data_IF_682143285085
#
_entry.id   IF_682143285085
#
_cell.length_a   1.000
_cell.length_b   1.000
_cell.length_c   1.000
_cell.angle_alpha   90.00
_cell.angle_beta   90.00
_cell.angle_gamma   90.00
#
_symmetry.space_group_name_H-M   'P 1'
#
loop_
_entity.id
_entity.type
_entity.pdbx_description
1 polymer ?
#
# COMPACT_ATOMS: atom_id res chain seq x y z
N UNK A 1 9.59 -20.24 -11.83
CA UNK A 1 8.36 -19.82 -11.35
C UNK A 1 7.12 -18.81 -11.76
N UNK A 2 6.52 -19.52 -11.97
CA UNK A 2 5.33 -18.69 -12.37
C UNK A 2 4.01 -17.62 -11.44
N UNK A 3 3.38 -16.88 -11.98
CA UNK A 3 2.38 -15.93 -11.69
C UNK A 3 1.88 -16.72 -10.52
N UNK A 4 1.56 -17.73 -10.38
CA UNK A 4 0.39 -18.78 -9.88
C UNK A 4 1.06 -18.94 -8.56
N UNK A 5 2.70 -19.31 -8.00
CA UNK A 5 3.30 -18.96 -7.11
C UNK A 5 2.56 -17.66 -5.87
N UNK A 6 2.24 -16.77 -6.50
CA UNK A 6 1.35 -15.61 -5.55
C UNK A 6 0.10 -15.32 -5.45
N UNK A 7 -0.66 -15.64 -4.26
CA UNK A 7 -2.22 -15.23 -4.56
C UNK A 7 -2.58 -13.83 -5.45
N UNK A 8 -3.41 -14.02 -5.88
CA UNK A 8 -3.75 -12.55 -6.94
C UNK A 8 -4.56 -11.70 -5.77
N UNK A 9 -3.88 -10.53 -5.77
CA UNK A 9 -4.98 -9.39 -5.20
C UNK A 9 -5.05 -7.99 -6.16
N UNK A 10 -5.80 -7.66 -5.53
CA UNK A 10 -6.45 -6.59 -6.32
C UNK A 10 -5.72 -4.71 -5.20
N UNK A 11 -5.12 -4.46 -5.65
CA UNK A 11 -3.90 -3.23 -4.85
C UNK A 11 -4.07 -1.91 -5.47
N UNK A 12 -4.70 -1.11 -5.09
CA UNK A 12 -4.14 0.38 -4.84
C UNK A 12 -3.30 0.86 -4.39
N UNK A 13 -2.47 1.42 -4.88
CA UNK A 13 -1.21 2.48 -5.10
C UNK A 13 -1.38 3.63 -4.84
N UNK A 14 -0.68 4.62 -3.58
CA UNK A 14 -0.75 6.07 -4.06
C UNK A 14 0.33 6.60 -3.70
N UNK A 15 0.69 7.32 -5.04
CA UNK A 15 1.88 8.45 -4.39
C UNK A 15 2.11 9.39 -5.58
N UNK A 16 1.92 10.91 -4.90
CA UNK A 16 2.40 11.87 -5.98
C UNK A 16 2.77 11.82 -6.96
N UNK A 17 4.31 10.92 -6.97
CA UNK A 17 5.14 10.61 -7.70
C UNK A 17 4.36 9.78 -9.00
N UNK A 18 3.80 10.17 -9.97
CA UNK A 18 3.74 8.98 -11.23
C UNK A 18 4.60 8.33 -11.44
N UNK A 19 5.99 8.47 -11.17
CA UNK A 19 6.84 7.13 -11.69
C UNK A 19 7.10 6.13 -10.24
N UNK A 20 6.88 6.50 -9.65
CA UNK A 20 7.06 5.94 -8.34
C UNK A 20 5.62 4.94 -8.31
N UNK A 21 4.53 5.41 -8.79
CA UNK A 21 3.20 4.85 -8.92
C UNK A 21 3.44 3.72 -10.08
N UNK A 22 4.06 3.92 -11.25
CA UNK A 22 4.46 3.01 -12.22
C UNK A 22 5.26 2.17 -12.01
N UNK A 23 6.50 2.60 -10.77
CA UNK A 23 7.14 1.53 -10.77
C UNK A 23 6.71 0.13 -10.04
N UNK A 24 6.10 0.69 -8.94
CA UNK A 24 4.93 -0.13 -8.33
C UNK A 24 4.26 -1.00 -8.74
N UNK A 25 3.55 -0.61 -9.74
CA UNK A 25 2.22 -1.35 -10.34
C UNK A 25 3.55 -2.15 -11.31
N UNK A 26 4.33 -1.84 -11.70
CA UNK A 26 5.28 -2.59 -13.01
C UNK A 26 5.31 -4.09 -11.60
N UNK A 27 5.79 -3.73 -10.90
CA UNK A 27 6.57 -5.02 -9.89
C UNK A 27 5.63 -5.79 -9.50
N UNK A 28 4.22 -5.05 -8.86
CA UNK A 28 3.12 -5.76 -8.61
C UNK A 28 2.49 -7.00 -9.46
N UNK A 29 2.47 -6.08 -10.89
CA UNK A 29 1.82 -6.98 -11.70
C UNK A 29 2.50 -8.35 -12.68
N UNK A 30 3.58 -7.63 -12.69
CA UNK A 30 4.63 -8.86 -13.01
C UNK A 30 4.51 -10.38 -11.53
N UNK A 31 3.81 -9.98 -10.43
CA UNK A 31 3.38 -10.82 -9.43
C UNK A 31 2.03 -11.48 -9.64
N UNK A 32 1.36 -11.05 -11.11
CA UNK A 32 -0.11 -11.19 -11.51
C UNK A 32 -0.86 -10.49 -10.73
N UNK A 33 -0.73 -9.49 -9.88
CA UNK A 33 -1.65 -8.60 -9.19
C UNK A 33 -2.75 -8.21 -10.16
N UNK A 34 -3.72 -7.23 -9.63
CA UNK A 34 -3.94 -6.49 -10.05
C UNK A 34 -4.42 -5.08 -9.58
N UNK A 35 -3.74 -4.10 -10.28
CA UNK A 35 -3.36 -2.58 -9.64
C UNK A 35 -3.65 -1.21 -10.33
N UNK A 36 -4.58 -0.86 -9.36
CA UNK A 36 -4.75 0.37 -9.49
C UNK A 36 -4.48 1.79 -8.88
N UNK A 37 -3.79 2.94 -9.74
CA UNK A 37 -2.94 4.20 -8.93
C UNK A 37 -3.17 5.50 -8.99
N UNK A 38 -3.24 5.77 -7.69
CA UNK A 38 -3.94 7.41 -7.35
C UNK A 38 -3.05 8.07 -7.38
N UNK A 39 -2.77 9.44 -7.74
CA UNK A 39 -1.28 10.46 -7.24
C UNK A 39 -1.82 11.23 -5.79
N UNK A 40 -3.25 11.20 -5.42
CA UNK A 40 -3.69 11.79 -4.35
C UNK A 40 -4.24 10.99 -3.18
N UNK A 41 -4.34 11.45 -2.17
CA UNK A 41 -5.52 11.12 -0.92
C UNK A 41 -6.87 11.28 -1.74
N UNK A 42 -7.44 12.15 -2.43
CA UNK A 42 -8.60 12.79 -2.13
C UNK A 42 -8.92 11.10 -3.79
N UNK A 43 -8.24 11.38 -4.65
CA UNK A 43 -8.07 10.26 -5.95
C UNK A 43 -8.41 9.00 -5.21
N UNK A 44 -7.23 8.76 -4.59
CA UNK A 44 -7.48 7.50 -4.00
C UNK A 44 -8.47 7.05 -2.91
N UNK A 45 -9.58 7.61 -2.59
CA UNK A 45 -10.64 7.71 -1.69
C UNK A 45 -11.84 6.97 -2.34
N UNK A 46 -11.83 8.07 -4.11
CA UNK A 46 -12.76 7.54 -4.48
C UNK A 46 -12.89 6.39 -5.24
N UNK A 47 -11.47 6.07 -5.85
CA UNK A 47 -11.33 4.38 -6.44
C UNK A 47 -11.74 3.47 -5.36
N UNK A 48 -11.12 4.13 -4.15
CA UNK A 48 -11.65 2.71 -2.77
C UNK A 48 -13.32 2.85 -2.59
N UNK A 49 -13.76 3.90 -2.75
CA UNK A 49 -15.66 4.01 -2.78
C UNK A 49 -15.74 2.96 -3.92
N UNK A 50 -15.28 3.13 -4.93
CA UNK A 50 -15.98 2.15 -6.25
C UNK A 50 -15.79 1.05 -6.41
N UNK A 51 -14.25 0.62 -5.76
CA UNK A 51 -13.73 -0.63 -5.93
C UNK A 51 -13.87 -1.40 -4.92
N UNK A 52 -13.55 -2.70 -4.53
CA UNK A 52 -12.93 -3.54 -3.35
C UNK A 52 -11.38 -3.80 -3.72
N UNK A 53 -10.68 -3.22 -2.64
CA UNK A 53 -9.27 -3.87 -2.84
C UNK A 53 -8.45 -4.50 -1.45
N UNK A 54 -8.28 -5.33 -1.73
CA UNK A 54 -7.29 -6.33 -0.97
C UNK A 54 -6.47 -5.74 -0.06
N UNK A 55 -5.99 -4.56 -0.49
CA UNK A 55 -4.38 -4.20 0.10
C UNK A 55 -4.12 -2.47 -0.49
N UNK A 56 -4.44 -1.60 0.10
CA UNK A 56 -3.87 -0.31 -0.06
C UNK A 56 -2.43 -0.33 0.11
N UNK A 57 -1.69 0.31 -0.84
CA UNK A 57 -0.12 0.78 -0.59
C UNK A 57 0.02 2.12 -0.71
N UNK A 58 0.83 3.12 0.16
CA UNK A 58 0.49 4.47 0.05
C UNK A 58 2.28 5.24 0.47
N UNK A 59 2.29 6.42 0.02
CA UNK A 59 3.43 6.80 0.14
C UNK A 59 2.80 7.88 1.71
N UNK A 60 3.76 8.33 2.20
CA UNK A 60 4.08 8.58 3.40
C UNK A 60 3.68 10.61 3.13
N UNK A 61 4.41 11.30 2.28
CA UNK A 61 4.61 12.63 2.76
C UNK A 61 3.83 12.49 1.33
N UNK A 62 2.75 13.27 0.92
CA UNK A 62 1.73 14.06 -0.26
C UNK A 62 1.40 14.95 0.48
N UNK A 63 1.06 16.14 -0.70
CA UNK A 63 0.63 17.32 -0.83
C UNK A 63 -0.84 16.82 0.11
N UNK A 64 -1.35 18.06 0.34
CA UNK A 64 -3.19 18.05 1.04
C UNK A 64 -3.23 17.12 1.97
N UNK A 65 -3.12 15.56 1.53
CA UNK A 65 -3.64 13.93 2.39
C UNK A 65 -2.20 13.75 2.70
N UNK A 66 -1.83 13.70 3.81
CA UNK A 66 -0.65 12.21 4.30
C UNK A 66 -1.16 11.24 4.20
N UNK A 67 -0.76 10.09 3.86
CA UNK A 67 -0.18 8.63 3.84
C UNK A 67 -1.52 8.19 4.90
N UNK A 68 -0.81 8.68 5.88
CA UNK A 68 -1.51 7.91 7.49
C UNK A 68 -2.97 8.74 7.45
N UNK A 69 -3.15 9.99 7.34
CA UNK A 69 -4.57 10.65 7.21
C UNK A 69 -5.19 10.03 6.04
N UNK A 70 -4.27 9.23 4.70
CA UNK A 70 -5.42 8.16 3.67
C UNK A 70 -5.69 7.14 4.70
N UNK A 71 -4.41 6.50 5.49
CA UNK A 71 -4.69 5.85 6.25
C UNK A 71 -6.08 5.25 7.36
N UNK A 72 -6.18 6.81 7.65
CA UNK A 72 -7.34 7.31 9.31
C UNK A 72 -8.45 7.03 8.50
N UNK A 73 -8.65 7.30 6.85
CA UNK A 73 -9.48 7.37 6.45
C UNK A 73 -10.77 6.51 6.02
N UNK A 74 -9.52 5.75 5.41
CA UNK A 74 -9.87 3.98 4.95
C UNK A 74 -10.38 3.16 5.72
N UNK A 75 -9.23 3.02 7.23
CA UNK A 75 -9.93 2.68 8.36
C UNK A 75 -11.23 3.05 9.17
N UNK A 76 -11.64 4.16 8.47
CA UNK A 76 -13.05 4.55 9.44
C UNK A 76 -14.39 3.94 8.26
N UNK A 77 -13.99 3.85 7.11
CA UNK A 77 -14.74 2.72 6.40
C UNK A 77 -14.92 1.71 6.43
N UNK A 78 -13.76 0.56 6.54
CA UNK A 78 -13.99 -0.44 6.96
C UNK A 78 -12.45 -0.56 7.53
N UNK A 79 -12.78 -1.12 9.19
CA UNK A 79 -11.29 -0.95 9.80
C UNK A 79 -10.50 -2.12 9.77
N UNK A 80 -10.76 -3.59 8.89
CA UNK A 80 -9.71 -4.80 8.75
C UNK A 80 -9.50 -4.34 7.30
N UNK A 81 -9.31 -3.19 6.81
CA UNK A 81 -8.49 -2.80 4.96
C UNK A 81 -7.40 -3.03 5.99
N UNK A 82 -6.26 -3.89 5.38
CA UNK A 82 -5.28 -4.18 5.24
C UNK A 82 -4.43 -2.18 4.51
N UNK A 83 -3.48 -1.71 4.98
CA UNK A 83 -2.87 -0.85 4.52
C UNK A 83 -1.28 -0.97 4.61
N UNK A 84 0.03 -0.92 3.75
CA UNK A 84 0.77 -0.66 3.97
C UNK A 84 1.53 0.71 3.65
N UNK A 85 2.28 1.47 4.02
CA UNK A 85 3.04 2.60 3.67
C UNK A 85 4.46 2.48 3.43
N UNK A 86 4.53 3.30 1.98
CA UNK A 86 6.05 3.64 2.13
C UNK A 86 6.40 4.80 2.09
N UNK A 87 7.48 4.21 2.78
CA UNK A 87 8.16 6.06 2.91
C UNK A 87 9.94 6.11 2.98
N UNK A 88 10.64 7.58 2.56
CA UNK A 88 11.55 7.95 2.52
C UNK A 88 12.10 7.72 3.94
N UNK A 89 10.66 7.60 4.88
CA UNK A 89 11.49 8.67 6.66
C UNK A 89 10.61 7.49 7.55
N UNK A 90 10.97 6.28 7.34
CA UNK A 90 10.19 4.80 7.68
C UNK A 90 11.75 4.75 8.87
N UNK A 91 12.65 4.98 9.27
CA UNK A 91 13.19 5.21 10.76
C UNK A 91 13.11 5.92 11.21
N UNK A 92 12.52 7.15 11.30
CA UNK A 92 12.62 8.34 11.62
C UNK A 92 10.99 7.96 12.29
N UNK A 93 9.71 7.78 11.70
CA UNK A 93 8.75 6.74 12.06
C UNK A 93 8.45 6.02 12.95
N UNK A 94 9.26 5.02 13.16
CA UNK A 94 9.96 3.83 13.76
C UNK A 94 10.01 4.42 15.40
N UNK A 95 11.01 5.60 14.98
CA UNK A 95 11.97 5.99 16.27
C UNK A 95 10.54 6.68 17.15
N UNK A 96 9.69 7.69 16.30
CA UNK A 96 8.60 8.34 16.63
C UNK A 96 8.04 7.85 17.69
N UNK A 97 7.85 8.02 18.94
CA UNK A 97 6.49 8.07 20.25
C UNK A 97 5.58 7.83 19.77
N UNK A 98 4.62 8.39 18.48
CA UNK A 98 3.70 8.49 18.28
C UNK A 98 3.29 6.99 17.34
N UNK A 99 2.46 6.11 17.60
CA UNK A 99 2.05 5.44 17.24
C UNK A 99 1.40 5.67 15.38
N UNK A 100 1.42 5.26 14.48
CA UNK A 100 0.94 5.68 12.76
C UNK A 100 -0.02 4.57 12.88
N UNK A 101 -1.46 5.44 13.80
CA UNK A 101 -2.30 4.08 13.73
C UNK A 101 -3.15 3.84 12.31
N UNK A 102 -3.44 2.64 12.00
CA UNK A 102 -4.02 2.13 10.82
C UNK A 102 -3.23 1.71 9.71
N UNK A 103 -1.62 1.63 10.28
CA UNK A 103 -0.55 1.33 8.86
C UNK A 103 -0.53 -0.25 9.87
N UNK A 104 -0.20 -1.60 9.03
CA UNK A 104 -0.08 -2.46 8.99
C UNK A 104 0.90 -2.84 8.92
N UNK A 105 1.50 -2.30 8.00
CA UNK A 105 3.02 -2.59 7.29
C UNK A 105 3.69 -1.41 6.81
N UNK A 106 5.14 -0.98 6.98
CA UNK A 106 6.03 0.14 6.56
C UNK A 106 7.28 -0.70 5.88
N UNK A 107 7.04 0.04 4.56
CA UNK A 107 8.29 -0.27 3.65
C UNK A 107 9.42 1.06 3.73
N UNK A 108 10.55 1.12 3.98
CA UNK A 108 11.53 1.85 3.73
C UNK A 108 11.46 2.27 1.99
N UNK A 109 12.04 3.87 1.33
CA UNK A 109 12.43 3.59 0.26
C UNK A 109 13.68 3.92 0.85
N UNK A 110 14.67 3.44 -0.57
CA UNK A 110 14.48 2.65 -1.47
C UNK A 110 14.14 1.00 -1.34
N UNK A 111 12.90 0.08 -2.21
CA UNK A 111 12.59 -0.70 -2.24
C UNK A 111 12.79 -2.02 -3.08
N UNK A 112 13.02 -2.98 -2.70
CA UNK A 112 12.57 -3.83 -3.96
C UNK A 112 11.79 -4.38 -4.08
N UNK A 113 11.29 -5.16 -5.01
CA UNK A 113 10.21 -6.52 -4.95
C UNK A 113 10.24 -6.86 -3.90
N UNK A 114 11.14 -7.69 -3.42
CA UNK A 114 10.97 -8.55 -2.18
C UNK A 114 10.73 -8.17 -1.01
N UNK A 115 10.94 -6.25 -1.04
CA UNK A 115 10.32 -5.54 0.03
C UNK A 115 8.64 -5.74 0.44
N UNK A 116 7.98 -5.50 -1.14
CA UNK A 116 6.72 -5.84 -1.57
C UNK A 116 6.27 -6.85 -1.46
N UNK A 117 6.85 -7.45 -1.56
CA UNK A 117 6.49 -9.54 -1.40
C UNK A 117 6.38 -9.75 -0.34
N UNK A 118 7.20 -8.99 0.71
CA UNK A 118 7.13 -9.42 2.08
C UNK A 118 6.14 -8.78 2.90
N UNK A 119 5.98 -7.55 2.69
CA UNK A 119 5.05 -6.92 3.05
C UNK A 119 3.55 -7.27 3.00
N UNK A 120 3.35 -7.48 1.61
CA UNK A 120 1.93 -8.24 1.27
C UNK A 120 1.98 -9.62 2.08
N UNK A 121 2.85 -10.41 1.91
CA UNK A 121 2.76 -11.63 2.88
C UNK A 121 2.32 -11.31 4.14
N UNK A 122 2.84 -10.63 5.09
CA UNK A 122 2.35 -10.38 6.69
C UNK A 122 1.00 -9.75 6.39
N UNK A 123 0.61 -8.74 5.68
CA UNK A 123 -0.57 -8.57 5.40
C UNK A 123 -1.52 -8.96 5.18
N UNK A 124 -1.30 -9.98 4.13
CA UNK A 124 -2.44 -10.96 3.75
C UNK A 124 -2.04 -12.20 3.88
N UNK A 125 -1.93 -12.91 4.58
CA UNK A 125 -1.34 -13.98 4.36
C UNK A 125 -2.29 -15.22 3.68
N UNK A 126 -1.35 -15.77 3.47
CA UNK A 126 -2.31 -17.21 2.01
C UNK A 126 -3.40 -18.15 2.91
N UNK A 127 -4.61 -18.12 2.75
CA UNK A 127 -5.30 -18.94 3.40
C UNK A 127 -5.25 -20.62 3.28
N UNK A 128 -4.61 -20.76 4.38
CA UNK A 128 -4.60 -22.50 4.16
C UNK A 128 -6.24 -23.42 4.37
N UNK A 129 -5.70 -24.36 3.32
CA UNK A 129 -7.40 -24.88 3.12
C UNK A 129 -6.94 -26.42 3.73
#
# INVERSE_FOLDING_TARGET
MTADAYPKRRILVVDDEPLVCDAVKMMLTFDGHVVQTAHNGADALALFNKEKFDLVITDFLMPVMRGDQLAAAIKAQNPKQPVVMITAHAETLQASQTPLTGIDALISKPFLLENLREAIARTLPVEQV
#
